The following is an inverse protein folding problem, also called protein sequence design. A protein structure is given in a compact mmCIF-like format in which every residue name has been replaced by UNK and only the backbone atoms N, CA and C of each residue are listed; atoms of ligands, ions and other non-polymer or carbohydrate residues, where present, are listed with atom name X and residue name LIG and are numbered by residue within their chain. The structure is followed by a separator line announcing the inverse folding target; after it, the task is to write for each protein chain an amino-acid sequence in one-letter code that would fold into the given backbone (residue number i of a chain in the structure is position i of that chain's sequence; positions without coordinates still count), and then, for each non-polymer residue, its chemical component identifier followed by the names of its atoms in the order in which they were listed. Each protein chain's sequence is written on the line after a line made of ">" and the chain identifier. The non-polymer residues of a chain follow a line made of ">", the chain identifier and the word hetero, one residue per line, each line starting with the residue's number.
data_IF_274443911385
#
_entry.id   IF_274443911385
#
_cell.length_a   1.000
_cell.length_b   1.000
_cell.length_c   1.000
_cell.angle_alpha   90.00
_cell.angle_beta   90.00
_cell.angle_gamma   90.00
#
_symmetry.space_group_name_H-M   'P 1'
#
loop_
_entity.id
_entity.type
_entity.pdbx_description
1 polymer ?
#
# COMPACT_ATOMS: atom_id res chain seq x y z
N UNK A 1 -11.56 23.22 6.28
CA UNK A 1 -9.73 22.66 6.17
C UNK A 1 -10.41 20.99 5.91
N UNK A 2 -9.88 20.51 4.55
CA UNK A 2 -10.43 18.87 4.77
C UNK A 2 -8.94 18.35 5.49
N UNK A 3 -9.54 17.22 5.64
CA UNK A 3 -8.81 16.12 6.94
C UNK A 3 -7.75 15.19 5.89
N UNK A 4 -6.16 14.84 6.48
CA UNK A 4 -6.09 14.55 5.53
C UNK A 4 -6.53 13.18 4.74
N UNK A 5 -7.61 12.18 5.54
CA UNK A 5 -8.46 10.98 5.23
C UNK A 5 -9.42 11.64 4.36
N UNK A 6 -10.33 12.69 4.51
CA UNK A 6 -10.90 12.69 3.48
C UNK A 6 -10.06 13.44 2.21
N UNK A 7 -9.44 13.92 2.04
CA UNK A 7 -8.32 13.67 0.95
C UNK A 7 -7.78 13.13 0.70
N UNK A 8 -8.03 11.66 1.18
CA UNK A 8 -7.34 10.16 0.66
C UNK A 8 -8.86 10.15 -0.35
N UNK A 9 -9.99 10.12 0.42
CA UNK A 9 -10.72 9.61 -0.20
C UNK A 9 -11.49 10.51 -1.51
N UNK A 10 -10.99 11.53 -1.56
CA UNK A 10 -11.63 12.67 -2.89
C UNK A 10 -10.55 12.36 -3.45
N UNK A 11 -9.33 11.89 -3.53
CA UNK A 11 -7.88 11.80 -4.80
C UNK A 11 -8.48 10.30 -5.01
N UNK A 12 -9.10 9.01 -4.65
CA UNK A 12 -9.43 8.03 -4.73
C UNK A 12 -10.70 7.86 -5.07
N UNK A 13 -11.48 8.49 -5.09
CA UNK A 13 -12.88 8.10 -5.33
C UNK A 13 -13.59 7.46 -6.80
N UNK A 14 -12.60 7.79 -7.58
CA UNK A 14 -12.82 7.18 -8.87
C UNK A 14 -11.61 6.93 -8.94
N UNK A 15 -10.81 5.90 -8.64
CA UNK A 15 -9.66 5.25 -9.20
C UNK A 15 -9.62 4.06 -8.19
N UNK A 16 -8.72 4.09 -7.58
CA UNK A 16 -8.60 2.90 -6.18
C UNK A 16 -9.99 2.64 -5.40
N UNK A 17 -10.87 3.14 -4.96
CA UNK A 17 -12.24 2.84 -4.63
C UNK A 17 -12.79 2.26 -5.07
N UNK A 18 -13.14 2.41 -7.06
CA UNK A 18 -13.70 1.86 -7.33
C UNK A 18 -13.11 0.30 -8.46
N UNK A 19 -11.97 0.32 -8.58
CA UNK A 19 -11.08 -1.15 -8.69
C UNK A 19 -9.91 -1.60 -7.83
N UNK A 20 -9.98 -1.29 -7.33
CA UNK A 20 -8.75 -1.64 -6.09
C UNK A 20 -9.42 -3.56 -5.63
N UNK A 21 -8.85 -4.51 -5.45
CA UNK A 21 -9.59 -5.71 -5.32
C UNK A 21 -8.99 -6.18 -3.96
N UNK A 22 -8.67 -5.70 -3.34
CA UNK A 22 -8.15 -5.73 -1.91
C UNK A 22 -7.11 -4.86 -1.56
N UNK A 23 -7.43 -4.32 0.30
CA UNK A 23 -6.89 -3.72 1.20
C UNK A 23 -5.80 -4.31 1.84
N UNK A 24 -4.34 -4.14 2.46
CA UNK A 24 -3.75 -4.36 2.97
C UNK A 24 -3.24 -3.68 4.07
N UNK A 25 -3.10 -3.45 5.35
CA UNK A 25 -2.88 -2.60 6.10
C UNK A 25 -2.05 -2.88 6.95
N UNK A 26 -1.10 -2.25 7.85
CA UNK A 26 -0.45 -2.30 8.89
C UNK A 26 -1.40 -2.34 10.12
N UNK A 27 -1.01 -3.31 11.28
CA UNK A 27 -1.90 -3.71 12.22
C UNK A 27 -1.63 -2.74 13.21
N UNK A 28 -1.44 -1.01 12.76
CA UNK A 28 -1.43 0.27 13.57
C UNK A 28 -2.78 0.96 13.68
N UNK A 29 -2.88 1.50 14.92
CA UNK A 29 -4.33 2.43 14.87
C UNK A 29 -3.95 3.64 13.94
N UNK A 30 -3.00 4.30 13.50
CA UNK A 30 -2.86 4.85 12.61
C UNK A 30 -3.35 4.66 11.51
N UNK A 31 -2.47 3.80 10.97
CA UNK A 31 -3.05 3.17 9.15
C UNK A 31 -4.26 2.04 8.92
N UNK A 32 -4.73 1.68 10.08
CA UNK A 32 -6.33 1.22 10.38
C UNK A 32 -7.06 2.14 10.32
N UNK A 33 -6.84 3.20 10.74
CA UNK A 33 -7.88 4.57 10.91
C UNK A 33 -8.05 5.42 9.54
N UNK A 34 -6.62 5.36 8.90
CA UNK A 34 -7.16 6.18 8.14
C UNK A 34 -7.39 5.23 6.44
N UNK A 35 -6.86 3.87 6.49
CA UNK A 35 -7.78 2.97 5.89
C UNK A 35 -9.46 3.07 5.84
N UNK A 36 -9.77 2.98 6.82
CA UNK A 36 -11.45 2.79 7.37
C UNK A 36 -12.05 4.29 7.37
N UNK A 37 -11.33 5.08 7.41
CA UNK A 37 -11.75 6.46 7.28
C UNK A 37 -11.47 6.88 5.44
N UNK A 38 -11.10 6.77 5.07
CA UNK A 38 -9.91 7.39 3.38
C UNK A 38 -10.46 6.32 2.48
N UNK A 39 -10.65 5.59 2.78
CA UNK A 39 -11.26 4.02 1.92
C UNK A 39 -12.37 3.64 2.35
N UNK A 40 -13.25 4.07 2.50
CA UNK A 40 -14.32 3.35 3.44
C UNK A 40 -15.62 2.61 2.12
N UNK A 41 -15.57 3.26 0.86
CA UNK A 41 -15.78 2.82 0.06
C UNK A 41 -15.70 1.44 -0.83
N UNK A 42 -13.95 1.77 -0.49
CA UNK A 42 -13.55 0.14 -1.34
C UNK A 42 -13.76 -0.68 -0.07
N UNK A 43 -13.47 -0.56 1.14
CA UNK A 43 -13.93 -1.36 2.58
C UNK A 43 -15.49 -1.82 2.64
N UNK A 44 -16.23 -0.98 2.37
CA UNK A 44 -17.92 -1.56 2.22
C UNK A 44 -17.68 -2.68 0.80
N UNK A 45 -17.45 -2.26 -0.55
CA UNK A 45 -17.83 -2.67 -1.58
C UNK A 45 -16.81 -4.23 -1.32
N UNK A 46 -15.34 -4.22 -0.84
CA UNK A 46 -15.06 -5.22 -0.42
C UNK A 46 -15.58 -6.53 0.45
N UNK A 47 -16.17 -5.70 1.35
CA UNK A 47 -16.92 -6.73 2.64
C UNK A 47 -17.75 -6.97 1.57
N UNK A 48 -18.76 -6.40 1.09
CA UNK A 48 -19.74 -7.18 0.48
C UNK A 48 -19.72 -7.94 -0.80
N UNK A 49 -18.39 -8.24 -0.90
CA UNK A 49 -18.08 -9.25 -1.68
C UNK A 49 -17.44 -10.40 -1.15
N UNK A 50 -16.99 -10.15 0.12
CA UNK A 50 -16.94 -11.75 0.75
C UNK A 50 -15.42 -11.24 1.09
N UNK A 51 -14.23 -10.39 0.44
CA UNK A 51 -12.82 -9.66 0.80
C UNK A 51 -12.26 -8.78 1.87
N UNK A 52 -12.41 -9.35 3.28
CA UNK A 52 -12.23 -8.65 3.85
C UNK A 52 -10.32 -7.74 3.76
N UNK A 53 -10.29 -6.76 4.70
CA UNK A 53 -9.15 -6.31 4.65
C UNK A 53 -8.33 -7.34 5.29
N UNK A 54 -6.51 -7.26 5.16
CA UNK A 54 -5.62 -8.26 5.42
C UNK A 54 -5.09 -7.20 6.28
N UNK A 55 -4.79 -7.58 7.83
CA UNK A 55 -3.70 -7.03 8.62
C UNK A 55 -2.39 -8.12 8.27
N UNK A 56 -1.41 -7.33 7.72
CA UNK A 56 -0.37 -7.57 7.47
C UNK A 56 0.67 -6.98 8.02
N UNK A 57 1.46 -7.63 9.34
CA UNK A 57 2.32 -7.32 10.43
C UNK A 57 3.61 -6.86 9.91
N UNK A 58 3.98 -7.46 8.93
CA UNK A 58 5.47 -6.74 8.29
C UNK A 58 5.36 -5.59 7.50
N UNK A 59 4.08 -4.81 7.62
CA UNK A 59 4.10 -3.43 7.01
C UNK A 59 4.23 -2.58 8.10
N UNK A 60 4.70 -2.94 9.94
CA UNK A 60 4.66 -2.02 10.77
C UNK A 60 5.89 -1.02 10.41
N UNK A 61 5.58 -0.29 10.93
CA UNK A 61 7.02 0.99 11.07
C UNK A 61 8.46 0.58 11.43
N UNK A 62 9.57 0.85 11.03
CA UNK A 62 10.46 0.34 11.01
C UNK A 62 11.32 0.42 12.48
N UNK A 63 11.04 1.72 13.32
CA UNK A 63 11.65 2.01 14.19
C UNK A 63 11.46 0.80 15.51
N UNK A 64 11.62 1.26 16.43
CA UNK A 64 11.55 0.75 18.12
C UNK A 64 10.77 1.38 18.73
N UNK A 65 10.25 2.71 18.34
CA UNK A 65 9.49 3.75 19.47
C UNK A 65 8.09 2.90 19.65
N UNK A 66 7.40 2.85 20.56
CA UNK A 66 6.47 2.54 21.59
C UNK A 66 5.18 2.88 20.78
N UNK A 67 5.36 4.04 20.35
CA UNK A 67 4.08 4.69 19.51
C UNK A 67 4.02 3.98 18.21
N UNK A 68 5.14 3.07 17.70
CA UNK A 68 5.13 2.02 16.41
C UNK A 68 5.44 1.00 16.25
N UNK A 69 4.55 0.33 17.64
CA UNK A 69 4.17 -0.84 18.33
C UNK A 69 2.56 -0.99 18.09
N UNK A 70 2.37 -2.29 17.46
CA UNK A 70 1.24 -2.38 17.73
C UNK A 70 0.27 -2.50 19.24
N UNK A 71 -0.70 -2.64 19.28
CA UNK A 71 -1.11 -3.12 20.85
C UNK A 71 -1.40 -4.50 20.91
N UNK A 72 -0.71 -5.06 22.01
CA UNK A 72 -1.02 -6.59 22.15
C UNK A 72 -1.29 -7.16 23.90
N UNK A 73 -2.40 -8.02 23.80
CA UNK A 73 -3.04 -8.97 22.56
C UNK A 73 -3.87 -7.95 22.18
N UNK A 74 -3.98 -9.01 20.53
CA UNK A 74 -4.95 -8.42 19.33
C UNK A 74 -6.24 -7.75 20.15
N UNK A 75 -6.61 -8.24 20.89
CA UNK A 75 -8.03 -7.68 21.52
C UNK A 75 -8.14 -6.46 21.82
N UNK A 76 -6.66 -6.15 22.69
CA UNK A 76 -6.39 -4.88 23.19
C UNK A 76 -6.88 -3.57 21.85
N UNK A 77 -6.18 -4.32 20.76
CA UNK A 77 -5.99 -3.20 19.50
C UNK A 77 -7.87 -3.28 18.72
N UNK A 78 -8.22 -4.36 18.63
CA UNK A 78 -9.31 -4.45 18.39
C UNK A 78 -10.67 -3.50 19.13
N UNK A 79 -10.47 -3.51 20.11
CA UNK A 79 -11.41 -2.95 21.15
C UNK A 79 -10.76 -1.64 21.09
N UNK A 80 -9.70 -0.51 20.58
CA UNK A 80 -9.39 0.11 20.85
C UNK A 80 -10.29 1.70 19.98
N UNK A 81 -9.69 2.72 20.30
CA UNK A 81 -10.24 3.44 19.36
C UNK A 81 -11.82 3.35 19.32
N UNK A 82 -12.86 3.92 20.82
CA UNK A 82 -13.76 3.74 20.65
C UNK A 82 -14.86 2.20 19.75
N UNK A 83 -13.81 1.17 19.47
CA UNK A 83 -14.28 -0.15 19.07
C UNK A 83 -14.55 0.02 17.38
N UNK A 84 -13.74 1.36 16.50
CA UNK A 84 -13.58 1.64 15.48
C UNK A 84 -13.11 0.03 14.59
N UNK A 85 -12.01 -0.76 15.53
CA UNK A 85 -11.00 -1.76 14.06
C UNK A 85 -12.08 -3.08 14.66
N UNK A 86 -13.36 -3.21 15.29
CA UNK A 86 -14.23 -4.35 15.72
C UNK A 86 -14.42 -5.02 14.56
N UNK A 87 -14.62 -4.63 13.72
CA UNK A 87 -15.24 -5.77 12.29
C UNK A 87 -13.92 -5.97 11.69
N UNK A 88 -12.66 -5.71 11.69
CA UNK A 88 -11.87 -6.08 11.61
C UNK A 88 -11.27 -7.69 11.69
N UNK A 89 -10.58 -8.44 10.80
CA UNK A 89 -9.98 -9.59 11.00
C UNK A 89 -8.42 -9.89 11.48
N UNK A 90 -8.20 -10.27 12.40
CA UNK A 90 -6.61 -9.72 13.31
C UNK A 90 -6.46 -11.21 13.01
N UNK A 91 -6.83 -12.37 12.80
CA UNK A 91 -6.26 -13.92 12.49
C UNK A 91 -5.18 -13.71 11.73
N UNK A 92 -4.90 -13.17 10.43
CA UNK A 92 -3.92 -13.16 10.25
C UNK A 92 -2.51 -12.57 10.65
N UNK A 93 -2.78 -12.29 12.16
CA UNK A 93 -1.55 -11.26 12.65
C UNK A 93 -0.83 -12.78 13.01
N UNK A 94 0.51 -12.73 12.78
CA UNK A 94 1.96 -13.49 13.83
C UNK A 94 1.57 -13.45 15.27
N UNK A 95 1.76 -14.61 15.78
CA UNK A 95 1.94 -14.63 17.20
C UNK A 95 2.94 -13.48 17.85
N UNK A 96 4.00 -13.27 16.99
CA UNK A 96 4.91 -11.64 17.55
C UNK A 96 4.54 -10.64 16.50
N UNK A 97 3.64 -10.55 16.26
CA UNK A 97 3.03 -9.16 15.19
C UNK A 97 3.48 -7.89 16.16
N UNK A 98 3.53 -7.77 17.28
CA UNK A 98 4.08 -6.54 18.21
C UNK A 98 5.24 -6.81 18.67
N UNK A 99 5.92 -7.29 18.20
CA UNK A 99 7.19 -7.62 18.28
C UNK A 99 8.21 -6.40 17.32
N UNK A 100 9.50 -5.86 17.77
CA UNK A 100 10.48 -5.58 17.53
C UNK A 100 12.00 -6.20 16.96
N UNK A 101 11.59 -7.14 17.19
CA UNK A 101 13.16 -8.24 17.16
C UNK A 101 13.14 -9.53 16.36
N UNK A 102 13.29 -9.89 15.69
CA UNK A 102 13.52 -11.12 14.29
C UNK A 102 13.00 -10.17 13.11
N UNK A 103 12.55 -10.94 12.32
CA UNK A 103 12.42 -10.03 10.77
C UNK A 103 11.26 -8.76 11.52
N UNK A 104 10.91 -8.18 12.27
CA UNK A 104 10.67 -6.74 13.04
C UNK A 104 11.66 -5.71 13.47
N UNK A 105 12.85 -6.65 13.24
CA UNK A 105 14.14 -5.83 13.65
C UNK A 105 14.31 -4.63 12.58
N UNK A 106 14.34 -3.46 13.41
CA UNK A 106 14.95 -2.23 11.81
C UNK A 106 16.04 -3.11 11.21
N UNK A 107 17.08 -3.73 11.42
CA UNK A 107 18.11 -4.29 10.95
C UNK A 107 17.42 -5.18 9.34
N UNK A 108 16.60 -5.97 9.69
CA UNK A 108 16.18 -6.75 8.97
C UNK A 108 15.09 -5.95 7.84
N UNK A 109 14.72 -4.72 7.99
CA UNK A 109 13.91 -4.05 7.30
C UNK A 109 13.66 -3.99 5.58
N UNK A 110 15.28 -4.11 4.89
CA UNK A 110 15.43 -4.34 3.47
C UNK A 110 14.66 -5.81 3.41
N UNK A 111 14.84 -7.18 3.88
CA UNK A 111 14.81 -8.20 3.95
C UNK A 111 12.74 -8.62 4.05
N UNK A 112 12.65 -7.88 5.13
CA UNK A 112 11.06 -7.82 5.62
C UNK A 112 10.19 -7.20 4.18
N UNK A 113 10.56 -6.11 3.57
CA UNK A 113 10.24 -5.47 2.43
C UNK A 113 10.35 -6.28 1.54
N UNK A 114 11.44 -7.24 1.38
CA UNK A 114 11.44 -8.23 -0.17
C UNK A 114 10.15 -9.17 0.02
N UNK A 115 10.31 -9.91 1.90
CA UNK A 115 8.47 -10.63 2.01
C UNK A 115 7.62 -10.24 1.64
N UNK A 116 7.16 -8.69 1.92
CA UNK A 116 6.32 -7.80 1.83
C UNK A 116 6.18 -8.09 -0.12
N UNK A 117 7.18 -7.69 -0.58
CA UNK A 117 6.89 -7.28 -2.32
C UNK A 117 6.30 -9.16 -2.67
N UNK A 118 7.08 -10.11 -2.11
CA UNK A 118 7.00 -11.20 -2.76
C UNK A 118 5.30 -11.93 -2.66
N UNK A 119 5.07 -11.31 -1.59
CA UNK A 119 3.76 -12.03 -0.66
C UNK A 119 2.91 -11.12 -1.65
N UNK A 120 2.86 -9.65 -2.18
CA UNK A 120 2.38 -8.90 -2.81
C UNK A 120 2.00 -9.57 -4.12
N UNK A 121 3.08 -9.94 -4.50
CA UNK A 121 3.23 -10.25 -6.01
C UNK A 121 2.51 -11.58 -6.40
N UNK A 122 2.72 -12.93 -5.49
CA UNK A 122 2.27 -13.71 -5.29
C UNK A 122 -0.06 -13.97 -5.06
N UNK A 123 -0.01 -12.73 -5.26
CA UNK A 123 -1.65 -12.13 -4.86
C UNK A 123 -2.24 -12.54 -6.53
N UNK A 124 -3.32 -12.84 -6.20
CA UNK A 124 -4.27 -13.03 -7.43
C UNK A 124 -4.86 -12.03 -7.91
N UNK A 125 -4.98 -10.97 -7.16
CA UNK A 125 -5.58 -9.46 -7.30
C UNK A 125 -4.62 -8.65 -8.38
N UNK A 126 -5.08 -7.81 -9.01
CA UNK A 126 -4.80 -7.14 -10.28
C UNK A 126 -4.32 -5.52 -9.40
N UNK A 127 -5.24 -5.38 -8.50
CA UNK A 127 -5.18 -4.14 -7.75
C UNK A 127 -5.02 -3.73 -6.75
N UNK A 128 -3.65 -3.76 -5.67
CA UNK A 128 -4.29 -3.80 -4.26
C UNK A 128 -3.36 -2.20 -3.59
N UNK A 129 -4.26 -1.81 -2.66
CA UNK A 129 -3.94 -0.91 -1.80
C UNK A 129 -3.06 -1.60 -0.59
N UNK A 130 -1.87 -0.73 -0.23
CA UNK A 130 -0.98 -0.90 0.73
C UNK A 130 -1.17 0.25 1.49
N UNK A 131 -1.42 -0.30 2.87
CA UNK A 131 -1.56 0.95 3.89
C UNK A 131 -0.26 0.70 5.15
N UNK A 132 0.59 1.45 5.08
CA UNK A 132 1.83 1.55 5.83
C UNK A 132 2.38 2.76 6.33
N UNK A 133 3.67 3.05 7.10
CA UNK A 133 4.43 3.94 7.29
C UNK A 133 5.40 4.11 6.17
N UNK A 134 5.70 5.56 6.54
CA UNK A 134 7.13 6.12 5.47
C UNK A 134 8.13 5.22 5.89
N UNK A 135 9.06 4.59 6.32
CA UNK A 135 10.14 3.78 6.35
C UNK A 135 10.09 2.33 5.83
N UNK A 136 9.26 1.65 6.16
CA UNK A 136 8.98 0.24 5.67
C UNK A 136 8.53 0.71 4.47
N UNK A 137 7.49 1.52 3.66
CA UNK A 137 7.60 1.93 2.08
C UNK A 137 8.48 2.39 1.41
N UNK A 138 9.56 2.88 1.87
CA UNK A 138 11.04 3.19 1.49
C UNK A 138 11.48 1.72 1.13
N UNK A 139 11.73 1.03 2.19
CA UNK A 139 12.39 -0.18 1.77
C UNK A 139 11.24 -1.17 0.99
N UNK A 140 10.38 -1.29 1.23
CA UNK A 140 9.40 -1.67 -0.29
C UNK A 140 9.70 -1.32 -1.39
N UNK A 141 9.71 0.15 -1.35
CA UNK A 141 9.57 0.68 -3.17
C UNK A 141 11.06 0.59 -3.81
N UNK A 142 12.12 1.64 -3.03
CA UNK A 142 13.34 1.41 -3.36
C UNK A 142 14.38 0.76 -2.45
N UNK A 143 13.90 -0.75 -2.02
CA UNK A 143 15.08 -1.52 -1.15
C UNK A 143 15.27 -1.71 -0.15
N UNK A 144 15.35 -0.12 0.59
CA UNK A 144 16.63 0.19 1.42
C UNK A 144 16.05 1.76 1.93
N UNK A 145 16.26 2.46 3.18
CA UNK A 145 15.72 3.25 3.48
C UNK A 145 16.31 4.71 2.38
N UNK A 146 15.41 4.96 1.82
CA UNK A 146 16.04 6.07 0.57
C UNK A 146 15.61 7.52 1.24
N UNK A 147 16.13 8.46 0.56
CA UNK A 147 15.84 10.06 0.58
C UNK A 147 14.36 10.45 0.13
N UNK A 148 13.23 9.57 -0.04
CA UNK A 148 12.06 9.88 -0.71
C UNK A 148 11.38 10.06 0.35
N UNK A 149 10.50 11.40 0.08
CA UNK A 149 9.67 12.17 1.24
C UNK A 149 8.25 11.62 0.22
N UNK A 150 7.63 11.10 1.53
CA UNK A 150 6.35 11.00 1.24
C UNK A 150 5.09 11.83 2.26
N UNK A 151 4.03 12.53 1.71
CA UNK A 151 3.15 13.69 2.03
C UNK A 151 2.11 12.39 2.91
N UNK A 152 1.59 12.86 4.48
CA UNK A 152 0.26 11.77 4.81
C UNK A 152 -0.80 11.99 3.74
N UNK A 153 -1.15 10.77 3.67
CA UNK A 153 -2.43 9.92 2.90
C UNK A 153 -1.71 10.26 1.45
N UNK A 154 -0.75 10.39 0.78
CA UNK A 154 -0.22 10.60 -0.06
C UNK A 154 -0.33 9.27 -1.22
N UNK A 155 -0.92 8.79 -2.41
CA UNK A 155 -0.84 8.31 -3.23
C UNK A 155 0.00 7.81 -4.11
N UNK A 156 0.70 6.71 -3.96
CA UNK A 156 1.81 6.38 -5.31
C UNK A 156 1.46 5.60 -5.65
N UNK A 157 2.05 5.08 -7.37
CA UNK A 157 1.03 3.45 -8.15
C UNK A 157 2.16 3.08 -8.44
N UNK A 158 2.82 1.64 -7.59
CA UNK A 158 3.80 0.49 -8.12
C UNK A 158 3.43 -0.35 -8.98
N UNK A 159 4.06 -1.09 -10.13
CA UNK A 159 3.83 -2.29 -10.79
C UNK A 159 5.17 -2.83 -10.33
N UNK A 160 4.97 -4.40 -10.78
CA UNK A 160 6.27 -5.37 -10.47
C UNK A 160 7.44 -5.70 -11.95
N UNK A 161 8.53 -4.62 -11.67
CA UNK A 161 9.71 -4.57 -12.55
C UNK A 161 9.65 -5.87 -13.08
N UNK A 162 9.35 -6.96 -13.07
CA UNK A 162 9.35 -8.37 -13.88
C UNK A 162 8.33 -9.40 -12.72
N UNK A 163 7.87 -10.60 -13.07
CA UNK A 163 7.11 -12.00 -12.86
C UNK A 163 8.43 -12.47 -12.13
N UNK A 164 9.41 -12.72 -12.79
CA UNK A 164 10.62 -14.10 -13.06
C UNK A 164 11.85 -13.14 -11.71
N UNK A 165 11.88 -11.99 -11.16
CA UNK A 165 12.71 -11.00 -10.40
C UNK A 165 12.45 -11.68 -9.18
N UNK A 166 13.81 -12.29 -9.23
CA UNK A 166 13.64 -12.90 -7.13
C UNK A 166 13.64 -12.12 -6.05
N UNK A 167 14.34 -10.28 -6.32
CA UNK A 167 13.51 -9.79 -5.21
C UNK A 167 12.19 -8.72 -5.47
N UNK A 168 11.81 -9.61 -6.12
CA UNK A 168 10.12 -8.50 -6.18
C UNK A 168 10.09 -7.30 -6.72
N UNK A 169 10.91 -6.49 -7.25
CA UNK A 169 11.15 -5.44 -7.25
C UNK A 169 10.28 -4.32 -7.87
N UNK A 170 9.85 -2.97 -7.24
CA UNK A 170 9.02 -2.18 -7.83
C UNK A 170 9.44 -1.27 -8.41
N UNK A 171 8.51 -0.30 -9.85
CA UNK A 171 8.77 0.56 -10.40
C UNK A 171 7.24 1.06 -10.02
N UNK A 172 7.49 2.84 -9.67
CA UNK A 172 6.70 3.69 -9.41
C UNK A 172 6.06 3.94 -10.91
N UNK A 173 4.93 4.05 -11.19
CA UNK A 173 3.99 4.68 -12.55
C UNK A 173 3.06 5.63 -12.30
N UNK A 174 3.31 6.75 -13.35
CA UNK A 174 2.33 7.66 -13.38
C UNK A 174 1.16 7.50 -13.91
N UNK A 175 -0.20 7.56 -12.85
CA UNK A 175 -1.56 7.34 -13.32
C UNK A 175 -1.53 8.50 -14.33
N UNK A 176 -1.22 10.02 -13.98
CA UNK A 176 -1.73 10.54 -15.01
C UNK A 176 -1.84 10.56 -16.42
N UNK A 177 -0.55 9.67 -16.98
CA UNK A 177 -0.03 9.51 -18.10
C UNK A 177 -1.20 7.91 -19.05
N UNK A 178 -1.91 7.38 -17.71
CA UNK A 178 -2.72 6.43 -18.60
C UNK A 178 -4.06 6.92 -18.60
N UNK A 179 -4.13 8.74 -18.21
CA UNK A 179 -5.70 8.69 -19.00
C UNK A 179 -5.99 9.69 -20.03
N UNK A 180 -4.30 9.72 -21.23
CA UNK A 180 -4.33 9.83 -22.29
C UNK A 180 -4.33 9.05 -23.53
N UNK A 181 -5.57 8.41 -23.99
CA UNK A 181 -6.40 8.07 -25.36
C UNK A 181 -7.83 8.62 -25.41
N UNK A 182 -7.52 9.99 -25.92
CA UNK A 182 -8.56 10.61 -26.79
C UNK A 182 -8.08 11.49 -27.91
N UNK A 183 -7.86 12.11 -28.40
CA UNK A 183 -7.73 13.64 -28.95
C UNK A 183 -6.36 14.40 -29.01
N UNK A 184 -5.83 13.99 -30.39
CA UNK A 184 -4.51 15.03 -30.38
C UNK A 184 -3.29 14.36 -30.72
N UNK A 185 -3.08 15.21 -31.67
CA UNK A 185 -1.57 14.81 -32.57
C UNK A 185 -0.43 15.67 -31.52
N UNK A 186 0.87 14.98 -32.06
CA UNK A 186 1.44 14.74 -30.60
C UNK A 186 2.36 16.54 -31.87
N UNK A 187 3.03 16.86 -30.69
CA UNK A 187 4.04 17.77 -30.69
C UNK A 187 5.36 17.02 -30.41
N UNK A 188 6.71 18.29 -30.89
CA UNK A 188 7.86 18.23 -30.80
C UNK A 188 9.12 17.59 -29.59
N UNK A 189 7.98 17.44 -28.27
CA UNK A 189 8.74 16.72 -27.57
C UNK A 189 8.80 15.25 -27.28
N UNK A 190 8.67 14.62 -28.26
CA UNK A 190 8.64 13.06 -28.22
C UNK A 190 9.54 12.01 -27.36
N UNK A 191 11.03 12.43 -27.17
CA UNK A 191 12.16 11.75 -27.27
C UNK A 191 11.59 11.20 -25.36
N UNK A 192 10.82 11.95 -24.47
CA UNK A 192 10.78 11.32 -23.21
C UNK A 192 9.69 10.26 -23.20
N UNK A 193 8.66 10.97 -23.67
CA UNK A 193 7.22 10.23 -24.39
C UNK A 193 7.18 9.08 -24.72
N UNK A 194 8.54 8.64 -25.47
CA UNK A 194 8.55 7.63 -26.38
C UNK A 194 9.00 6.66 -24.75
N UNK A 195 9.63 6.72 -24.49
CA UNK A 195 10.08 5.76 -23.04
C UNK A 195 8.88 5.80 -22.39
N UNK A 196 8.27 6.75 -22.07
CA UNK A 196 6.99 6.31 -21.15
C UNK A 196 5.80 5.70 -21.71
N UNK A 197 5.63 5.88 -23.14
CA UNK A 197 4.59 4.97 -24.07
C UNK A 197 5.07 3.79 -23.87
N UNK A 198 6.35 3.14 -24.07
CA UNK A 198 6.79 1.71 -24.41
C UNK A 198 7.06 1.04 -23.05
N UNK A 199 7.35 1.85 -21.60
CA UNK A 199 6.82 1.72 -20.53
C UNK A 199 5.03 1.34 -19.98
N UNK A 200 4.33 2.00 -20.31
CA UNK A 200 3.26 1.90 -20.45
C UNK A 200 2.31 1.01 -20.65
N UNK A 201 2.56 0.71 -22.40
CA UNK A 201 2.76 -0.61 -22.90
C UNK A 201 2.97 -2.04 -22.69
N UNK A 202 3.95 -1.62 -21.51
CA UNK A 202 4.93 -2.91 -21.09
C UNK A 202 4.05 -3.50 -19.58
N UNK A 203 3.31 -2.45 -19.19
CA UNK A 203 2.72 -2.04 -17.76
C UNK A 203 1.37 -2.99 -17.95
N UNK A 204 0.56 -2.76 -19.32
CA UNK A 204 -1.05 -3.50 -19.56
C UNK A 204 -1.02 -4.63 -18.75
N UNK A 205 -2.24 -4.85 -17.93
CA UNK A 205 -2.36 -6.31 -17.55
C UNK A 205 -1.64 -6.77 -16.06
N UNK A 206 -0.63 -5.90 -15.91
CA UNK A 206 0.27 -6.04 -14.76
C UNK A 206 -0.33 -5.35 -13.39
N UNK A 207 0.34 -6.08 -12.35
CA UNK A 207 -0.55 -6.06 -11.02
C UNK A 207 -0.26 -4.26 -10.64
N UNK A 208 -1.08 -3.70 -9.93
CA UNK A 208 -0.76 -2.53 -9.32
C UNK A 208 -0.40 -2.45 -8.11
N UNK A 209 0.27 -1.84 -7.34
CA UNK A 209 -0.01 -1.62 -5.98
C UNK A 209 -0.19 -0.13 -5.55
N UNK A 210 -1.18 0.46 -5.37
CA UNK A 210 -1.23 1.64 -4.40
C UNK A 210 -1.08 2.00 -2.88
N UNK A 211 0.38 2.77 -3.34
CA UNK A 211 0.81 2.42 -1.29
C UNK A 211 0.04 3.85 -0.95
N UNK A 212 0.32 3.62 0.30
CA UNK A 212 -0.68 4.73 1.26
C UNK A 212 -0.26 5.14 2.73
N UNK A 213 0.70 6.10 3.62
CA UNK A 213 1.06 6.24 4.52
C UNK A 213 0.20 7.15 5.02
#
# INVERSE_FOLDING_TARGET
>A
MITPCEKLYETTKDTAQKTAQLIVSSPLRRTMETMLIGLKDLKDRLDAQGQPVILLDTLQEVDRKACHTPLSPAELLRCSNDEMFSSLDFSTLSEGYASKDGIFDPVNASERAKQVRRWLRDRLEREIVVVAHHDILKHIVDGQLSDRAWENTEVRVFTFHSKDDDDASLMEIDISSLKKDDTGEPTSSEMKVQRLRHTLRRTEGRQRIHTIV
#
